data_IF_154502834356
#
_entry.id   IF_154502834356
#
_cell.length_a   1.000
_cell.length_b   1.000
_cell.length_c   1.000
_cell.angle_alpha   90.00
_cell.angle_beta   90.00
_cell.angle_gamma   90.00
#
_symmetry.space_group_name_H-M   'P 1'
#
loop_
_entity.id
_entity.type
_entity.pdbx_description
1 polymer ?
#
# COMPACT_ATOMS: atom_id res chain seq x y z
N UNK A 1 1.20 52.60 41.25
CA UNK A 1 1.93 52.56 40.02
C UNK A 1 2.78 51.02 39.49
N UNK A 2 3.19 50.33 40.96
CA UNK A 2 3.30 48.86 41.30
C UNK A 2 3.10 48.07 40.78
N UNK A 3 1.40 47.99 40.95
CA UNK A 3 0.80 46.94 40.93
C UNK A 3 0.53 46.94 39.83
N UNK A 4 -0.04 47.94 38.66
CA UNK A 4 -0.14 47.94 37.48
C UNK A 4 0.56 47.51 36.36
N UNK A 5 1.91 47.40 36.84
CA UNK A 5 2.84 46.77 35.96
C UNK A 5 3.19 45.28 36.14
N UNK A 6 2.45 45.15 37.21
CA UNK A 6 2.70 42.92 37.21
C UNK A 6 1.37 42.83 37.25
N UNK A 7 0.48 43.43 36.64
CA UNK A 7 -0.75 42.94 36.13
C UNK A 7 -0.39 42.68 34.69
N UNK A 8 0.14 43.60 34.03
CA UNK A 8 0.67 43.91 32.58
C UNK A 8 1.97 42.90 32.34
N UNK A 9 2.40 42.62 33.04
CA UNK A 9 3.81 41.50 33.08
C UNK A 9 3.15 40.46 33.14
N UNK A 10 1.56 39.70 34.43
CA UNK A 10 1.56 38.49 34.09
C UNK A 10 0.28 38.06 32.93
N UNK A 11 -0.38 39.63 32.85
CA UNK A 11 -0.99 39.33 31.23
C UNK A 11 -0.34 38.99 30.32
N UNK A 12 1.04 39.70 30.13
CA UNK A 12 2.12 39.24 29.12
C UNK A 12 2.69 37.88 29.14
N UNK A 13 2.88 37.28 30.03
CA UNK A 13 3.14 35.98 30.52
C UNK A 13 2.00 34.54 29.85
N UNK A 14 0.82 35.17 30.13
CA UNK A 14 -0.32 34.24 29.56
C UNK A 14 -0.28 34.02 28.51
N UNK A 15 -0.24 35.40 27.73
CA UNK A 15 -0.26 35.28 26.40
C UNK A 15 0.71 34.17 25.60
N UNK A 16 1.56 33.59 25.76
CA UNK A 16 3.01 33.00 25.28
C UNK A 16 2.96 31.20 25.24
N UNK A 17 1.44 30.79 25.74
CA UNK A 17 1.14 30.02 26.40
C UNK A 17 -0.13 29.52 25.62
N UNK A 18 -0.50 30.50 24.88
CA UNK A 18 -1.71 29.60 23.72
C UNK A 18 -1.78 29.48 22.53
N UNK A 19 0.08 29.42 22.21
CA UNK A 19 0.36 29.20 20.70
C UNK A 19 0.98 27.53 20.24
N UNK A 20 0.83 26.83 21.33
CA UNK A 20 1.10 25.57 21.47
C UNK A 20 0.80 23.82 20.97
N UNK A 21 -0.68 24.49 19.79
CA UNK A 21 -1.17 23.41 19.67
C UNK A 21 -1.38 23.19 18.18
N UNK A 22 -0.14 23.07 17.05
CA UNK A 22 0.18 23.05 15.87
C UNK A 22 -0.78 21.69 15.59
N UNK A 23 -1.36 21.07 14.74
CA UNK A 23 -2.19 20.17 14.68
C UNK A 23 -1.79 18.85 13.57
N UNK A 24 -0.67 18.12 14.77
CA UNK A 24 -0.14 16.90 14.03
C UNK A 24 -1.36 16.24 13.28
N UNK A 25 -2.01 16.30 12.40
CA UNK A 25 -2.74 15.09 11.69
C UNK A 25 -1.32 13.91 11.18
N UNK A 26 -1.36 12.96 12.02
CA UNK A 26 -0.66 11.85 11.22
C UNK A 26 -1.23 10.49 11.63
N UNK A 27 -1.85 10.63 9.99
CA UNK A 27 -2.69 9.44 9.77
C UNK A 27 -1.61 7.44 10.14
N UNK A 28 -1.84 7.79 11.46
CA UNK A 28 -1.55 6.68 12.19
C UNK A 28 -2.38 5.13 11.56
N UNK A 29 -3.49 4.97 11.33
CA UNK A 29 -3.98 4.32 11.08
C UNK A 29 -4.39 4.26 9.62
N UNK A 30 -4.30 3.00 9.05
CA UNK A 30 -4.57 2.58 7.84
C UNK A 30 -6.50 1.86 8.09
N UNK A 31 -6.75 1.67 6.68
CA UNK A 31 -7.74 0.92 7.14
C UNK A 31 -8.39 -0.18 7.79
N UNK A 32 -9.29 -0.31 9.23
CA UNK A 32 -9.24 -1.13 10.42
C UNK A 32 -8.76 -2.86 9.82
N UNK A 33 -9.49 -2.83 8.30
CA UNK A 33 -10.25 -4.05 8.07
C UNK A 33 -9.45 -3.92 6.17
N UNK A 34 -8.29 -4.12 6.18
CA UNK A 34 -8.21 -4.08 5.02
C UNK A 34 -8.60 -5.15 4.04
N UNK A 35 -9.06 -5.06 2.71
CA UNK A 35 -9.36 -6.43 1.42
C UNK A 35 -8.04 -7.06 1.33
N UNK A 36 -8.53 -8.40 1.79
CA UNK A 36 -7.40 -9.24 0.93
C UNK A 36 -7.35 -9.76 -0.28
N UNK A 37 -5.96 -9.40 -0.80
CA UNK A 37 -5.79 -9.46 -2.03
C UNK A 37 -4.39 -10.44 -2.15
N UNK A 38 -4.89 -11.53 -2.87
CA UNK A 38 -3.63 -12.28 -3.60
C UNK A 38 -2.98 -11.78 -4.61
N UNK A 39 -1.72 -11.08 -5.06
CA UNK A 39 -1.01 -10.91 -6.44
C UNK A 39 -0.09 -11.45 -6.89
N UNK A 40 -0.16 -12.32 -7.66
CA UNK A 40 0.64 -13.33 -8.06
C UNK A 40 2.06 -12.58 -9.09
N UNK A 41 3.05 -13.61 -8.63
CA UNK A 41 4.05 -12.81 -9.63
C UNK A 41 3.71 -12.83 -11.19
N UNK A 42 3.60 -12.35 -11.81
CA UNK A 42 3.50 -12.23 -12.93
C UNK A 42 4.35 -13.16 -13.48
N UNK A 43 3.98 -14.11 -14.61
CA UNK A 43 4.79 -15.14 -15.38
C UNK A 43 4.95 -14.01 -17.17
N UNK A 44 6.46 -14.46 -17.01
CA UNK A 44 6.97 -13.92 -18.16
C UNK A 44 7.31 -14.49 -19.37
N UNK A 45 7.29 -14.43 -20.86
CA UNK A 45 7.64 -15.30 -21.86
C UNK A 45 8.91 -14.97 -22.48
N UNK A 46 9.27 -14.38 -22.38
CA UNK A 46 10.89 -13.78 -22.94
C UNK A 46 11.97 -14.24 -22.43
N UNK A 47 13.20 -14.08 -23.03
CA UNK A 47 14.57 -14.46 -23.55
C UNK A 47 15.04 -14.14 -22.95
N UNK A 48 15.14 -12.64 -22.31
CA UNK A 48 15.86 -12.28 -21.53
C UNK A 48 15.23 -11.82 -20.09
N UNK A 49 15.75 -11.82 -18.83
CA UNK A 49 15.70 -11.94 -17.74
C UNK A 49 14.62 -10.06 -17.54
N UNK A 50 13.52 -10.28 -17.21
CA UNK A 50 12.48 -9.27 -16.91
C UNK A 50 13.38 -8.13 -15.80
N UNK A 51 13.30 -6.80 -16.67
CA UNK A 51 14.25 -5.54 -15.68
C UNK A 51 13.55 -5.62 -13.91
N UNK A 52 12.01 -5.49 -13.66
CA UNK A 52 11.45 -4.79 -13.07
C UNK A 52 10.32 -6.45 -11.93
N UNK A 53 10.02 -6.42 -10.97
CA UNK A 53 8.79 -7.04 -10.67
C UNK A 53 7.80 -6.69 -10.72
N UNK A 54 6.84 -6.27 -11.71
CA UNK A 54 5.47 -6.08 -12.04
C UNK A 54 4.70 -6.18 -10.82
N UNK A 55 4.71 -7.73 -10.31
CA UNK A 55 3.96 -8.04 -9.31
C UNK A 55 4.16 -7.67 -7.89
N UNK A 56 5.46 -7.44 -7.62
CA UNK A 56 5.94 -6.62 -6.13
C UNK A 56 5.44 -5.00 -6.47
N UNK A 57 5.67 -4.44 -7.86
CA UNK A 57 4.86 -3.22 -7.50
C UNK A 57 3.81 -3.02 -7.37
N UNK A 58 3.29 -3.85 -8.05
CA UNK A 58 1.36 -3.45 -7.63
C UNK A 58 0.70 -4.04 -6.55
N UNK A 59 1.76 -4.81 -5.47
CA UNK A 59 1.63 -5.35 -4.41
C UNK A 59 1.80 -4.33 -3.46
N UNK A 60 2.98 -3.61 -3.90
CA UNK A 60 3.74 -2.56 -3.15
C UNK A 60 2.64 -0.69 -2.84
N UNK A 61 2.14 -0.79 -4.15
CA UNK A 61 1.06 0.44 -4.78
C UNK A 61 0.05 0.00 -3.78
N UNK A 62 -0.60 -1.45 -3.85
CA UNK A 62 -2.00 -1.29 -3.30
C UNK A 62 -2.04 -1.70 -1.38
N UNK A 63 -0.81 -2.04 -1.11
CA UNK A 63 -0.24 -1.90 0.01
C UNK A 63 -0.34 -0.50 0.63
N UNK A 64 0.16 0.57 -0.12
CA UNK A 64 0.66 1.99 0.41
C UNK A 64 -0.74 2.66 0.18
N UNK A 65 -2.03 2.72 -0.56
CA UNK A 65 -3.18 2.96 -0.16
C UNK A 65 -4.05 2.71 0.74
N UNK A 66 -3.21 1.42 1.71
CA UNK A 66 -3.92 1.26 3.02
C UNK A 66 -5.08 0.21 2.76
N UNK A 67 -5.78 0.51 2.14
CA UNK A 67 -7.36 -0.13 1.36
C UNK A 67 -7.09 -2.13 0.88
N UNK A 68 -6.00 -2.90 0.82
CA UNK A 68 -5.34 -3.89 0.53
C UNK A 68 -4.46 -4.72 1.33
N UNK A 69 -4.73 -5.60 1.62
CA UNK A 69 -3.60 -6.45 2.37
C UNK A 69 -3.23 -7.42 1.44
N UNK A 70 -2.16 -7.24 1.17
CA UNK A 70 -1.67 -8.37 -0.13
C UNK A 70 -1.14 -9.73 0.44
N UNK A 71 -1.49 -10.28 0.46
CA UNK A 71 -0.72 -11.97 0.87
C UNK A 71 0.77 -11.96 0.06
N UNK A 72 1.81 -12.58 0.85
CA UNK A 72 3.06 -12.48 0.40
C UNK A 72 3.32 -13.98 -0.29
N UNK A 73 3.59 -13.47 -1.75
CA UNK A 73 4.39 -14.85 -2.45
C UNK A 73 4.44 -16.10 -1.40
N UNK A 74 5.76 -16.04 -0.41
CA UNK A 74 5.55 -17.25 0.40
C UNK A 74 4.86 -18.26 0.80
N UNK A 75 3.73 -17.38 1.15
CA UNK A 75 2.50 -17.95 1.53
C UNK A 75 0.93 -18.34 0.79
N UNK A 76 1.63 -18.68 -0.69
CA UNK A 76 0.22 -18.88 -1.71
C UNK A 76 0.72 -20.18 -1.64
N UNK A 77 -0.52 -20.88 -2.19
CA UNK A 77 -0.58 -22.53 -2.15
C UNK A 77 -0.37 -23.10 -3.77
N UNK A 78 -0.55 -21.99 -5.04
CA UNK A 78 -0.59 -21.82 -6.07
C UNK A 78 0.54 -20.59 -6.74
N UNK A 79 1.09 -20.58 -8.23
CA UNK A 79 1.24 -19.00 -8.97
C UNK A 79 0.98 -19.18 -10.20
N UNK A 80 -0.71 -19.26 -10.61
CA UNK A 80 -0.98 -19.95 -11.73
C UNK A 80 -1.16 -18.36 -12.51
N UNK A 81 -0.54 -18.64 -14.19
CA UNK A 81 -0.19 -17.46 -14.44
C UNK A 81 -1.55 -17.08 -15.65
N UNK A 82 -2.37 -18.38 -15.72
CA UNK A 82 -3.94 -18.31 -16.55
C UNK A 82 -5.04 -18.47 -15.72
N UNK A 83 -5.80 -18.09 -16.12
CA UNK A 83 -7.55 -18.08 -15.34
C UNK A 83 -7.70 -19.46 -15.54
N UNK A 84 -7.52 -20.48 -16.41
CA UNK A 84 -7.65 -21.56 -16.67
C UNK A 84 -6.94 -22.29 -15.07
N UNK A 85 -6.28 -22.23 -14.68
CA UNK A 85 -5.06 -22.91 -13.52
C UNK A 85 -5.84 -22.13 -11.80
N UNK A 86 -6.28 -21.26 -12.09
CA UNK A 86 -7.12 -20.94 -11.03
C UNK A 86 -7.76 -22.28 -9.87
N UNK A 87 -7.65 -22.79 -8.90
CA UNK A 87 -8.10 -23.25 -8.25
C UNK A 87 -8.84 -22.36 -7.35
N UNK A 88 -9.62 -21.68 -7.33
CA UNK A 88 -10.62 -20.59 -5.90
C UNK A 88 -10.84 -21.52 -4.83
N UNK A 89 -10.79 -22.55 -4.40
CA UNK A 89 -10.35 -23.39 -3.55
C UNK A 89 -9.48 -22.92 -2.33
N UNK A 90 -8.62 -22.71 -3.16
CA UNK A 90 -7.28 -22.70 -2.65
C UNK A 90 -6.85 -21.29 -2.38
N UNK A 91 -7.39 -20.39 -3.15
CA UNK A 91 -7.74 -18.85 -2.55
C UNK A 91 -8.37 -18.60 -1.31
N UNK A 92 -9.82 -19.84 -1.07
CA UNK A 92 -10.57 -19.28 -0.27
C UNK A 92 -10.06 -19.72 0.92
N UNK A 93 -9.50 -20.35 1.29
CA UNK A 93 -8.42 -21.40 1.85
C UNK A 93 -7.49 -20.18 2.70
N UNK A 94 -7.45 -19.52 1.88
CA UNK A 94 -6.22 -18.44 2.47
C UNK A 94 -6.83 -17.42 2.84
N UNK A 95 -8.26 -16.92 2.70
CA UNK A 95 -8.86 -16.28 2.84
C UNK A 95 -8.95 -14.82 1.82
N UNK A 96 -8.71 -15.13 1.10
CA UNK A 96 -8.35 -13.70 -0.14
C UNK A 96 -9.69 -13.87 -0.81
N UNK A 97 -10.20 -12.48 -0.73
CA UNK A 97 -11.04 -12.37 -1.88
C UNK A 97 -11.21 -11.53 -2.87
N UNK A 98 -10.28 -11.16 -2.98
CA UNK A 98 -9.47 -10.70 -4.96
C UNK A 98 -8.20 -11.51 -4.80
N UNK A 99 -8.11 -12.13 -6.32
CA UNK A 99 -6.81 -12.64 -7.08
C UNK A 99 -6.36 -11.79 -8.15
N UNK A 100 -5.58 -11.69 -8.14
CA UNK A 100 -4.43 -10.98 -9.65
C UNK A 100 -3.35 -11.93 -10.12
N UNK A 101 -3.50 -11.84 -11.34
CA UNK A 101 -2.74 -12.65 -12.06
C UNK A 101 -2.21 -11.99 -13.33
N UNK A 102 -1.02 -12.10 -13.62
CA UNK A 102 -0.87 -11.21 -14.66
C UNK A 102 0.26 -12.22 -15.93
N UNK A 103 0.32 -11.73 -17.08
CA UNK A 103 1.48 -12.41 -17.84
C UNK A 103 1.90 -11.53 -18.65
N UNK A 104 3.20 -11.58 -18.37
CA UNK A 104 3.94 -10.17 -19.31
C UNK A 104 4.63 -11.17 -20.96
N UNK A 105 3.82 -10.41 -21.91
CA UNK A 105 4.69 -10.72 -23.02
C UNK A 105 5.27 -9.67 -24.03
N UNK A 106 6.50 -10.41 -24.64
CA UNK A 106 6.97 -9.28 -25.54
C UNK A 106 5.82 -8.92 -26.79
N UNK A 107 6.24 -7.49 -27.65
CA UNK A 107 5.57 -7.65 -28.49
C UNK A 107 6.86 -6.99 -29.42
N UNK A 108 6.94 -7.99 -30.50
CA UNK A 108 7.58 -7.47 -31.40
C UNK A 108 7.95 -6.28 -32.05
N UNK A 109 8.65 -5.11 -32.29
CA UNK A 109 8.73 -3.73 -32.53
C UNK A 109 8.39 -2.72 -31.25
N UNK A 110 7.75 -3.21 -30.40
CA UNK A 110 6.96 -1.95 -29.56
C UNK A 110 7.81 -2.27 -27.80
N UNK A 111 8.40 -1.23 -27.26
CA UNK A 111 8.63 -1.63 -25.79
C UNK A 111 7.77 -1.58 -24.99
N UNK A 112 6.33 -1.73 -25.47
CA UNK A 112 4.95 -1.61 -24.51
C UNK A 112 5.01 -3.40 -24.04
N UNK A 113 5.16 -3.16 -22.94
CA UNK A 113 4.46 -4.65 -22.14
C UNK A 113 3.27 -4.66 -22.18
N UNK A 114 2.62 -5.86 -22.88
CA UNK A 114 0.97 -6.01 -22.58
C UNK A 114 1.01 -6.86 -21.47
N UNK A 115 -0.02 -6.35 -20.50
CA UNK A 115 -0.01 -6.76 -19.56
C UNK A 115 -1.58 -7.18 -19.28
#
# INVERSE_FOLDING_TARGET
MRILRHIFMLGMLLSSVARAAELNIEITQGVDNPIPIAVVPFSWGGTSALSEDVGGIVSADLQQVGEFRALPPGNMLSMPDEASEVFFRDWRILAQDYLLIGKISHSPGSQMVQV
#
